data_IF_072810626135
#
_entry.id   IF_072810626135
#
_cell.length_a   1.000
_cell.length_b   1.000
_cell.length_c   1.000
_cell.angle_alpha   90.00
_cell.angle_beta   90.00
_cell.angle_gamma   90.00
#
_symmetry.space_group_name_H-M   'P 1'
#
loop_
_entity.id
_entity.type
_entity.pdbx_description
1 polymer ?
#
# COMPACT_ATOMS: atom_id res chain seq x y z
N UNK A 1 -18.45 -7.34 -3.41
CA UNK A 1 -19.17 -8.63 -3.81
C UNK A 1 -18.85 -9.19 -4.80
N UNK A 2 -17.98 -10.33 -4.93
CA UNK A 2 -17.33 -11.10 -5.81
C UNK A 2 -18.29 -12.55 -6.65
N UNK A 3 -19.04 -12.59 -5.27
CA UNK A 3 -20.23 -13.77 -5.34
C UNK A 3 -19.45 -14.87 -5.70
N UNK A 4 -18.76 -15.00 -5.00
CA UNK A 4 -17.77 -16.32 -5.02
C UNK A 4 -17.55 -16.91 -3.58
N UNK A 5 -18.01 -18.44 -3.00
CA UNK A 5 -17.50 -19.24 -2.14
C UNK A 5 -16.09 -18.65 -1.61
N UNK A 6 -15.56 -18.16 -0.34
CA UNK A 6 -14.48 -17.79 -0.09
C UNK A 6 -13.75 -16.47 0.01
N UNK A 7 -14.41 -15.69 -0.81
CA UNK A 7 -14.05 -14.14 -1.14
C UNK A 7 -13.44 -13.74 0.11
N UNK A 8 -12.39 -13.09 -0.25
CA UNK A 8 -11.85 -12.19 1.05
C UNK A 8 -12.02 -10.27 0.74
N UNK A 9 -11.71 -9.80 1.72
CA UNK A 9 -12.41 -8.46 1.95
C UNK A 9 -14.30 -8.66 1.93
N UNK A 10 -14.57 -9.21 3.00
CA UNK A 10 -15.77 -8.63 3.70
C UNK A 10 -16.07 -9.39 5.25
N UNK A 11 -14.55 -9.52 5.53
CA UNK A 11 -14.08 -9.98 7.37
C UNK A 11 -15.20 -8.99 7.89
N UNK A 12 -15.23 -9.04 9.03
CA UNK A 12 -16.11 -8.91 9.88
C UNK A 12 -14.58 -7.65 10.36
N UNK A 13 -13.27 -7.79 10.76
CA UNK A 13 -12.30 -7.23 11.18
C UNK A 13 -11.06 -6.93 10.39
N UNK A 14 -10.51 -5.69 10.34
CA UNK A 14 -9.13 -5.85 9.84
C UNK A 14 -8.30 -6.87 10.17
N UNK A 15 -8.29 -7.42 11.42
CA UNK A 15 -7.80 -8.07 11.95
C UNK A 15 -7.84 -9.51 11.43
N UNK A 16 -9.07 -9.83 11.20
CA UNK A 16 -9.54 -11.11 10.45
C UNK A 16 -9.22 -10.65 8.72
N UNK A 17 -9.50 -9.71 8.24
CA UNK A 17 -9.03 -9.94 7.11
C UNK A 17 -7.22 -10.01 6.55
N UNK A 18 -6.60 -9.38 7.35
CA UNK A 18 -4.71 -9.42 7.42
C UNK A 18 -5.00 -10.64 7.83
N UNK A 19 -5.54 -11.64 8.73
CA UNK A 19 -5.28 -12.84 9.01
C UNK A 19 -5.41 -13.84 7.84
N UNK A 20 -6.61 -13.64 6.83
CA UNK A 20 -7.13 -14.58 5.63
C UNK A 20 -6.03 -13.90 4.69
N UNK A 21 -5.37 -12.80 4.29
CA UNK A 21 -4.29 -12.37 3.61
C UNK A 21 -3.22 -13.02 3.84
N UNK A 22 -2.90 -13.00 5.00
CA UNK A 22 -1.36 -13.96 5.78
C UNK A 22 -1.17 -15.23 5.42
N UNK A 23 -2.39 -15.91 5.70
CA UNK A 23 -2.89 -17.33 5.55
C UNK A 23 -2.68 -17.39 3.72
N UNK A 24 -3.28 -16.76 2.88
CA UNK A 24 -3.19 -16.68 1.05
C UNK A 24 -1.27 -17.02 1.13
N UNK A 25 -0.83 -15.70 1.33
CA UNK A 25 0.58 -15.15 1.86
C UNK A 25 1.38 -16.50 2.39
N UNK A 26 1.13 -17.56 2.86
CA UNK A 26 1.99 -18.33 3.68
C UNK A 26 2.34 -19.69 2.51
N UNK A 27 0.83 -19.94 1.74
CA UNK A 27 1.04 -21.14 1.14
C UNK A 27 1.67 -19.99 -0.54
N UNK A 28 1.50 -19.04 -0.54
CA UNK A 28 2.55 -18.43 -2.13
C UNK A 28 3.92 -18.55 -1.34
N UNK A 29 4.52 -18.34 0.00
CA UNK A 29 5.53 -18.10 0.22
C UNK A 29 6.24 -19.71 0.17
N UNK A 30 5.37 -20.88 0.48
CA UNK A 30 5.36 -22.11 0.43
C UNK A 30 6.29 -22.65 -1.28
N UNK A 31 5.19 -22.32 -2.16
CA UNK A 31 5.85 -23.12 -3.33
C UNK A 31 6.40 -21.82 -4.05
N UNK A 32 6.59 -20.55 -3.92
CA UNK A 32 7.61 -19.48 -4.19
C UNK A 32 9.41 -20.21 -4.08
N UNK A 33 10.49 -20.12 -4.97
CA UNK A 33 11.67 -20.15 -5.35
C UNK A 33 12.42 -19.69 -4.02
N UNK A 34 13.68 -19.96 -3.29
CA UNK A 34 14.11 -19.28 -2.75
C UNK A 34 14.62 -18.52 -2.79
N UNK A 35 14.54 -17.95 -3.51
CA UNK A 35 15.13 -16.71 -5.09
C UNK A 35 14.06 -16.01 -5.07
N UNK A 36 13.08 -16.44 -4.89
CA UNK A 36 12.02 -15.81 -5.70
C UNK A 36 11.12 -14.48 -5.03
N UNK A 37 10.99 -13.73 -5.63
CA UNK A 37 10.41 -12.32 -5.14
C UNK A 37 8.31 -12.41 -5.25
N UNK A 38 7.77 -11.25 -4.61
CA UNK A 38 6.43 -11.06 -4.76
C UNK A 38 6.26 -9.75 -4.42
N UNK A 39 5.19 -9.51 -5.15
CA UNK A 39 5.01 -8.30 -5.46
C UNK A 39 3.39 -8.00 -4.65
N UNK A 40 3.05 -7.20 -3.62
CA UNK A 40 1.44 -7.25 -3.26
C UNK A 40 1.54 -5.49 -3.67
N UNK A 41 0.82 -5.27 -4.45
CA UNK A 41 -0.27 -4.18 -4.42
C UNK A 41 -1.87 -3.91 -3.63
N UNK A 42 -1.89 -3.11 -2.91
CA UNK A 42 -2.81 -2.89 -1.81
C UNK A 42 -3.24 -1.61 -1.36
N UNK A 43 -4.42 -0.94 -1.20
CA UNK A 43 -4.34 0.19 -1.44
C UNK A 43 -5.10 0.28 0.30
N UNK A 44 -5.64 1.52 0.54
CA UNK A 44 -5.80 1.88 2.49
C UNK A 44 -7.38 2.02 2.26
N UNK A 45 -8.02 1.59 3.33
CA UNK A 45 -9.56 2.03 3.92
C UNK A 45 -9.75 3.23 4.84
N UNK A 46 -10.58 3.59 4.90
CA UNK A 46 -11.45 3.78 5.79
C UNK A 46 -12.00 3.48 6.98
N UNK A 47 -12.02 3.88 8.18
CA UNK A 47 -13.00 3.52 8.93
C UNK A 47 -14.31 3.78 9.08
N UNK A 48 -15.40 3.85 8.26
CA UNK A 48 -17.01 3.61 8.11
C UNK A 48 -17.47 4.88 9.39
N UNK A 49 -18.88 4.89 9.55
CA UNK A 49 -19.37 5.39 10.78
C UNK A 49 -20.38 4.74 11.46
N UNK A 50 -20.32 3.21 10.69
CA UNK A 50 -21.23 2.25 11.01
C UNK A 50 -22.01 1.67 9.89
N UNK A 51 -22.54 0.64 10.09
CA UNK A 51 -23.63 0.19 9.12
C UNK A 51 -24.93 1.25 9.38
N UNK A 52 -25.30 1.30 7.89
CA UNK A 52 -26.66 1.98 7.90
C UNK A 52 -28.29 1.46 8.19
N UNK A 53 -27.67 -0.20 8.83
CA UNK A 53 -28.95 -0.71 9.07
C UNK A 53 -30.29 0.11 9.88
N UNK A 54 -29.69 0.92 10.92
CA UNK A 54 -30.24 1.75 11.75
C UNK A 54 -31.38 2.29 11.39
N UNK A 55 -31.29 3.05 9.91
CA UNK A 55 -32.08 4.00 9.50
C UNK A 55 -32.49 3.80 8.15
N UNK A 56 -33.24 2.67 8.06
CA UNK A 56 -34.04 2.68 6.87
C UNK A 56 -34.84 4.29 6.29
N UNK A 57 -34.85 4.62 5.00
CA UNK A 57 -35.63 5.33 4.37
C UNK A 57 -37.27 5.29 4.85
N UNK A 58 -38.14 5.85 5.42
CA UNK A 58 -39.46 5.39 5.77
C UNK A 58 -39.87 5.44 4.55
N UNK A 59 -39.89 6.28 3.19
CA UNK A 59 -40.42 6.39 1.82
C UNK A 59 -39.93 5.36 1.22
N UNK A 60 -38.44 3.84 1.49
CA UNK A 60 -37.91 3.21 0.94
C UNK A 60 -37.67 2.20 1.90
N UNK A 61 -38.29 1.40 2.49
CA UNK A 61 -38.56 0.29 3.66
C UNK A 61 -37.58 -0.70 3.15
N UNK A 62 -37.56 -1.20 1.31
CA UNK A 62 -37.07 -2.07 0.90
C UNK A 62 -35.69 -1.61 0.47
N UNK A 63 -35.47 -0.55 0.43
CA UNK A 63 -33.92 0.41 -0.25
C UNK A 63 -34.68 1.02 -1.51
N UNK A 64 -33.49 1.53 -1.71
CA UNK A 64 -34.12 2.38 -3.36
C UNK A 64 -33.20 1.01 -4.09
N UNK A 65 -34.05 0.80 -5.32
CA UNK A 65 -33.29 0.06 -6.18
C UNK A 65 -32.59 -1.51 -5.63
N UNK A 66 -33.25 -1.99 -4.62
CA UNK A 66 -32.88 -3.67 -4.41
C UNK A 66 -31.55 -3.37 -3.78
N UNK A 67 -30.66 -2.26 -3.52
CA UNK A 67 -29.65 -2.32 -2.45
C UNK A 67 -29.33 -2.80 -1.10
N UNK A 68 -29.00 -4.11 -1.02
CA UNK A 68 -28.62 -5.18 0.05
C UNK A 68 -27.85 -3.82 1.07
N UNK A 69 -28.51 -3.82 2.36
CA UNK A 69 -28.45 -2.78 3.57
C UNK A 69 -26.04 -3.17 3.72
N UNK A 70 -25.78 -1.90 3.58
CA UNK A 70 -24.50 -2.06 3.81
C UNK A 70 -24.53 -2.20 5.88
N UNK A 71 -24.16 -3.51 5.72
CA UNK A 71 -23.37 -4.53 7.03
C UNK A 71 -22.00 -4.05 6.79
N UNK A 72 -21.63 -2.41 7.42
CA UNK A 72 -20.21 -2.49 7.93
C UNK A 72 -19.72 -2.15 9.42
N UNK A 73 -19.11 -3.09 9.46
CA UNK A 73 -18.70 -3.49 11.25
C UNK A 73 -17.47 -2.39 11.40
N UNK A 74 -17.27 -2.22 12.26
CA UNK A 74 -16.17 -0.97 13.00
C UNK A 74 -15.30 -1.73 13.12
N UNK A 75 -14.21 -1.40 12.32
CA UNK A 75 -12.45 -2.08 12.89
C UNK A 75 -12.29 -1.19 14.01
N UNK A 76 -11.79 -2.12 15.28
CA UNK A 76 -11.35 -1.85 16.63
C UNK A 76 -10.56 -0.94 16.64
N UNK A 77 -10.56 0.01 17.78
CA UNK A 77 -9.61 0.91 17.96
C UNK A 77 -9.73 1.71 16.87
N UNK A 78 -10.73 2.25 15.66
CA UNK A 78 -10.76 3.22 14.63
C UNK A 78 -11.48 3.71 14.57
N UNK A 79 -11.39 4.92 15.48
CA UNK A 79 -12.66 6.31 15.32
C UNK A 79 -13.30 6.07 13.77
N UNK A 80 -14.37 6.96 13.63
CA UNK A 80 -14.95 7.37 12.03
C UNK A 80 -14.18 8.14 11.67
N UNK A 81 -13.93 7.54 10.45
CA UNK A 81 -12.90 8.69 9.05
C UNK A 81 -11.62 8.36 9.09
N UNK A 82 -10.91 7.60 10.27
CA UNK A 82 -9.60 7.17 10.51
C UNK A 82 -9.25 6.65 9.28
N UNK A 83 -8.19 6.78 8.85
CA UNK A 83 -7.69 5.71 8.02
C UNK A 83 -6.98 4.45 8.70
N UNK A 84 -7.52 3.15 8.39
CA UNK A 84 -6.98 1.97 8.67
C UNK A 84 -5.86 1.44 9.29
N UNK A 85 -4.59 1.75 7.80
CA UNK A 85 -3.61 1.79 7.75
C UNK A 85 -3.79 0.11 7.71
N UNK A 86 -4.79 -0.42 6.64
CA UNK A 86 -4.66 -1.83 6.18
C UNK A 86 -3.22 -2.24 5.06
N UNK A 87 -2.42 -1.25 4.10
CA UNK A 87 -0.93 -1.69 3.46
C UNK A 87 -0.25 -2.21 4.45
N UNK A 88 0.10 -1.45 5.59
CA UNK A 88 0.91 -1.43 6.56
C UNK A 88 0.71 -2.57 7.75
N UNK A 89 -0.38 -2.80 8.24
CA UNK A 89 -0.83 -3.73 8.94
C UNK A 89 -0.92 -5.58 8.43
N UNK A 90 -0.83 -5.35 7.16
CA UNK A 90 -0.64 -6.59 6.04
C UNK A 90 0.76 -6.69 6.36
N UNK A 91 1.17 -6.20 5.76
CA UNK A 91 2.75 -5.64 5.46
C UNK A 91 3.67 -6.11 6.75
N UNK A 92 3.29 -5.93 7.89
CA UNK A 92 3.77 -5.80 9.16
C UNK A 92 3.57 -7.41 9.39
N UNK A 93 2.15 -7.91 9.12
CA UNK A 93 1.86 -9.43 9.77
C UNK A 93 2.58 -10.42 8.88
N UNK A 94 2.92 -9.98 7.47
CA UNK A 94 3.74 -10.69 6.76
C UNK A 94 5.29 -11.07 6.93
N UNK A 95 5.44 -10.03 7.58
CA UNK A 95 6.70 -9.87 7.91
C UNK A 95 6.87 -10.74 9.05
N UNK A 96 5.95 -10.56 10.26
CA UNK A 96 5.76 -11.58 11.64
C UNK A 96 5.54 -13.09 11.11
N UNK A 97 5.23 -13.25 10.01
CA UNK A 97 5.21 -14.87 9.14
C UNK A 97 6.66 -15.03 8.29
N UNK A 98 7.13 -14.20 8.82
CA UNK A 98 8.85 -14.59 8.28
C UNK A 98 9.20 -14.43 7.04
N UNK A 99 8.62 -13.25 6.32
CA UNK A 99 8.69 -12.79 5.09
C UNK A 99 9.56 -11.67 5.04
N UNK A 100 10.50 -11.66 4.43
CA UNK A 100 11.30 -10.05 4.18
C UNK A 100 10.64 -9.34 3.62
N UNK A 101 10.14 -7.99 4.01
CA UNK A 101 10.01 -6.88 3.50
C UNK A 101 10.99 -5.79 3.01
N UNK A 102 11.54 -5.90 1.70
CA UNK A 102 12.47 -5.20 0.81
C UNK A 102 11.99 -3.30 0.74
N UNK A 103 10.95 -3.45 0.18
CA UNK A 103 10.58 -2.10 -0.27
C UNK A 103 9.56 -1.78 0.19
N UNK A 104 9.10 -0.50 0.03
CA UNK A 104 7.62 0.40 0.58
C UNK A 104 7.31 0.78 -0.83
N UNK A 105 6.86 0.66 -1.93
CA UNK A 105 7.01 1.76 -3.26
C UNK A 105 5.73 2.24 -3.07
N UNK A 106 5.39 3.63 -3.57
CA UNK A 106 4.58 4.18 -4.00
C UNK A 106 4.17 4.24 -5.41
N UNK A 107 3.14 3.71 -5.71
CA UNK A 107 2.21 3.87 -6.98
C UNK A 107 1.49 5.00 -7.10
N UNK A 108 1.90 6.44 -7.86
CA UNK A 108 1.24 7.29 -7.80
C UNK A 108 0.65 7.13 -9.01
N UNK A 109 -0.82 7.56 -9.33
CA UNK A 109 -1.75 7.05 -9.96
C UNK A 109 -1.92 9.00 -10.46
N UNK A 110 -1.46 9.08 -11.59
CA UNK A 110 -1.59 10.89 -12.37
C UNK A 110 -3.15 10.95 -12.54
N UNK A 111 -3.82 10.14 -12.84
CA UNK A 111 -4.88 10.77 -12.86
C UNK A 111 -6.26 9.58 -12.26
N UNK A 112 -6.13 9.74 -10.71
CA UNK A 112 -6.97 8.79 -10.00
C UNK A 112 -8.71 9.40 -9.82
N UNK A 113 -9.81 8.41 -9.70
CA UNK A 113 -10.99 8.75 -9.75
C UNK A 113 -11.15 9.98 -8.56
N UNK A 114 -11.81 11.20 -8.82
CA UNK A 114 -12.11 12.54 -7.98
C UNK A 114 -12.84 11.77 -6.81
N UNK A 115 -12.57 12.36 -5.63
CA UNK A 115 -13.24 11.59 -4.60
C UNK A 115 -14.14 12.55 -3.90
N UNK A 116 -15.32 12.48 -3.47
CA UNK A 116 -16.56 13.25 -3.07
C UNK A 116 -16.33 14.10 -1.41
N UNK A 117 -15.23 13.58 -0.66
CA UNK A 117 -14.75 13.76 0.53
C UNK A 117 -14.02 15.06 0.03
N UNK A 118 -14.12 15.87 1.28
CA UNK A 118 -13.75 17.52 0.66
C UNK A 118 -13.35 17.83 2.40
N UNK A 119 -12.99 17.26 3.10
CA UNK A 119 -12.22 16.97 4.55
C UNK A 119 -10.80 16.42 4.47
N UNK A 120 -10.34 15.93 3.25
CA UNK A 120 -8.61 15.50 3.08
C UNK A 120 -8.29 15.53 2.31
N UNK A 121 -6.96 14.69 1.80
CA UNK A 121 -6.64 14.74 0.44
C UNK A 121 -7.31 13.65 -0.22
N UNK A 122 -7.45 14.33 -1.48
CA UNK A 122 -7.58 12.79 -2.19
C UNK A 122 -6.31 11.98 -2.22
N UNK A 123 -6.66 10.73 -2.21
CA UNK A 123 -6.18 9.53 -2.30
C UNK A 123 -5.43 8.84 -4.11
N UNK A 124 -4.35 9.40 -4.15
CA UNK A 124 -3.87 9.15 -5.66
C UNK A 124 -2.68 8.01 -5.35
N UNK A 125 -2.39 7.38 -4.59
CA UNK A 125 -1.15 6.12 -5.01
C UNK A 125 -1.86 5.18 -4.16
N UNK A 126 -1.44 4.28 -4.12
CA UNK A 126 -0.91 2.92 -3.50
C UNK A 126 0.09 2.27 -2.78
N UNK A 127 -0.08 1.32 -2.35
CA UNK A 127 1.96 0.77 -1.69
C UNK A 127 1.55 -0.13 -2.47
N UNK A 128 2.52 -0.60 -3.13
CA UNK A 128 3.30 -1.85 -3.90
C UNK A 128 4.36 -2.29 -2.60
N UNK A 129 4.46 -3.34 -2.43
CA UNK A 129 5.44 -4.06 -1.24
C UNK A 129 6.28 -4.86 -2.55
N UNK A 130 7.59 -4.85 -2.17
CA UNK A 130 8.34 -5.92 -2.40
C UNK A 130 8.73 -6.86 -1.31
N UNK A 131 8.19 -7.99 -1.55
CA UNK A 131 8.63 -9.05 -0.57
C UNK A 131 9.59 -10.37 -0.94
N UNK A 132 10.37 -10.73 -0.50
CA UNK A 132 11.15 -11.68 -0.61
C UNK A 132 11.04 -13.40 0.15
N UNK A 133 11.08 -14.57 -0.02
CA UNK A 133 11.38 -15.72 0.85
C UNK A 133 12.67 -16.02 1.52
N UNK A 134 13.57 -15.38 1.16
CA UNK A 134 15.17 -15.44 1.57
C UNK A 134 15.71 -14.12 1.76
N UNK A 135 16.97 -13.72 2.09
CA UNK A 135 17.81 -13.04 2.38
C UNK A 135 18.49 -12.54 0.60
N UNK A 136 18.35 -13.78 -0.05
CA UNK A 136 19.38 -13.71 -0.90
C UNK A 136 17.85 -14.06 -2.08
N UNK A 137 17.99 -12.79 -3.02
CA UNK A 137 16.86 -13.62 -4.21
C UNK A 137 17.21 -12.53 -5.17
N UNK A 138 16.87 -13.02 -6.36
CA UNK A 138 16.94 -12.37 -7.79
C UNK A 138 16.20 -10.90 -7.68
N UNK A 139 17.20 -10.01 -7.89
CA UNK A 139 16.78 -8.59 -8.38
C UNK A 139 17.41 -7.84 -9.41
N UNK A 140 17.33 -7.81 -11.02
CA UNK A 140 17.72 -7.42 -11.56
C UNK A 140 17.98 -6.22 -11.77
N UNK A 141 18.85 -4.80 -10.85
CA UNK A 141 18.39 -3.39 -10.35
C UNK A 141 19.16 -2.45 -11.80
N UNK A 142 19.59 -3.27 -12.91
CA UNK A 142 20.03 -3.03 -14.22
C UNK A 142 19.26 -2.77 -15.23
N UNK A 143 18.19 -3.95 -15.35
CA UNK A 143 17.00 -4.26 -15.77
C UNK A 143 16.24 -2.85 -16.22
N UNK A 144 16.34 -2.00 -14.75
CA UNK A 144 14.98 -1.15 -13.88
C UNK A 144 15.99 0.07 -13.93
N UNK A 145 17.30 0.31 -13.90
CA UNK A 145 17.72 1.55 -14.10
C UNK A 145 17.36 2.95 -15.02
N UNK A 146 17.07 3.69 -14.71
CA UNK A 146 16.81 4.92 -15.46
C UNK A 146 17.87 5.55 -15.72
N UNK A 147 17.88 6.81 -17.05
CA UNK A 147 19.60 7.30 -17.61
C UNK A 147 19.40 8.75 -16.47
N UNK A 148 20.39 8.98 -16.06
CA UNK A 148 20.85 10.03 -14.90
C UNK A 148 20.15 11.00 -15.66
N UNK A 149 20.28 12.23 -14.79
CA UNK A 149 19.52 13.35 -15.51
C UNK A 149 21.04 13.68 -16.45
N UNK A 150 20.94 14.22 -17.60
CA UNK A 150 21.93 15.22 -18.49
C UNK A 150 22.97 15.73 -17.24
N UNK A 151 22.56 16.83 -16.96
CA UNK A 151 23.09 18.11 -15.57
C UNK A 151 23.74 16.63 -14.78
N UNK A 152 23.78 16.06 -14.26
CA UNK A 152 24.02 14.66 -13.25
C UNK A 152 25.27 14.22 -14.58
N UNK A 153 25.01 13.48 -15.27
CA UNK A 153 26.62 13.29 -15.91
C UNK A 153 27.22 14.36 -16.40
N UNK A 154 26.77 15.51 -17.05
CA UNK A 154 27.85 16.27 -16.85
C UNK A 154 28.93 16.79 -15.47
N UNK A 155 28.06 16.87 -14.37
CA UNK A 155 28.76 16.96 -12.83
C UNK A 155 29.70 15.54 -12.62
N UNK A 156 28.96 14.75 -12.92
CA UNK A 156 30.26 13.55 -13.14
C UNK A 156 31.20 13.31 -13.61
N UNK A 157 31.58 14.50 -14.96
CA UNK A 157 32.66 14.20 -15.96
C UNK A 157 33.46 15.43 -15.06
N UNK A 158 33.00 17.06 -14.35
CA UNK A 158 34.07 17.44 -14.49
C UNK A 158 34.60 17.37 -12.65
N UNK A 159 34.02 16.01 -11.78
CA UNK A 159 35.14 16.41 -10.21
C UNK A 159 34.33 16.62 -9.75
N UNK A 160 34.98 17.02 -8.72
CA UNK A 160 34.97 17.96 -7.12
C UNK A 160 36.27 18.38 -7.63
N UNK A 161 36.32 19.30 -7.46
CA UNK A 161 37.71 20.36 -7.78
C UNK A 161 38.02 21.15 -6.68
N UNK A 162 38.94 21.63 -6.04
CA UNK A 162 38.87 23.01 -5.52
C UNK A 162 38.65 24.09 -6.53
N UNK A 163 38.44 24.23 -7.51
CA UNK A 163 38.45 25.43 -8.63
C UNK A 163 36.51 25.41 -9.27
N UNK A 164 35.67 25.07 -8.41
CA UNK A 164 34.40 24.84 -8.92
C UNK A 164 33.68 25.66 -8.04
N UNK A 165 32.25 25.99 -8.42
CA UNK A 165 31.64 27.01 -7.41
C UNK A 165 31.00 26.04 -6.38
N UNK A 166 31.26 25.00 -5.88
CA UNK A 166 30.97 24.74 -4.95
C UNK A 166 32.19 24.31 -4.01
N UNK A 167 33.25 24.79 -4.27
CA UNK A 167 34.18 24.91 -3.22
C UNK A 167 34.48 25.87 -2.02
N UNK A 168 33.12 26.72 -1.86
CA UNK A 168 32.70 27.56 -0.85
C UNK A 168 32.18 26.04 0.22
N UNK A 169 32.53 25.87 0.99
CA UNK A 169 32.08 24.56 2.08
C UNK A 169 31.05 24.91 2.98
N UNK A 170 29.89 24.24 2.99
CA UNK A 170 28.46 24.72 3.35
C UNK A 170 29.01 23.84 4.87
N UNK A 171 29.16 24.37 6.30
CA UNK A 171 29.48 23.97 7.34
C UNK A 171 28.24 22.76 7.33
N UNK A 172 28.67 21.34 7.64
CA UNK A 172 27.95 20.20 8.63
C UNK A 172 27.33 19.17 7.12
N UNK A 173 28.11 19.92 5.77
CA UNK A 173 27.71 18.57 4.62
C UNK A 173 29.27 18.14 4.49
N UNK A 174 29.61 16.76 5.09
CA UNK A 174 30.21 15.62 4.73
C UNK A 174 31.11 15.34 3.65
N UNK A 175 32.19 15.26 3.28
CA UNK A 175 32.77 15.16 2.07
C UNK A 175 32.07 13.54 1.27
#
# INVERSE_FOLDING_TARGET
DYGADGQIGREATPEEYVSRITAVFHEVKRVLTPEGTCWLNIADTYCGTGSKADHQDPKYPKGRNGQQVAVNHRAPGCKPKDLIGIPWLVALALRGDGWYLRSSIIWHKGNPMPESTRDRPTRCYEYVFLLTKSKKYYYDWQAVAEPIAPTTAVRLKSGVGKGNKYAATVPGQNQ
#
